data_IF_493120004913
#
_entry.id   IF_493120004913
#
_cell.length_a   1.000
_cell.length_b   1.000
_cell.length_c   1.000
_cell.angle_alpha   90.00
_cell.angle_beta   90.00
_cell.angle_gamma   90.00
#
_symmetry.space_group_name_H-M   'P 1'
#
loop_
_entity.id
_entity.type
_entity.pdbx_description
1 polymer ?
#
# COMPACT_ATOMS: atom_id res chain seq x y z
N UNK A 1 1.96 -10.26 -27.22
CA UNK A 1 2.80 -9.52 -25.89
C UNK A 1 2.02 -10.16 -24.62
N UNK A 2 2.78 -10.22 -23.48
CA UNK A 2 2.38 -10.91 -22.50
C UNK A 2 1.83 -9.83 -21.60
N UNK A 3 0.67 -9.41 -20.82
CA UNK A 3 0.24 -8.55 -19.77
C UNK A 3 1.09 -8.84 -19.00
N UNK A 4 1.72 -7.72 -18.38
CA UNK A 4 2.08 -8.55 -16.74
C UNK A 4 1.11 -8.08 -15.74
N UNK A 5 0.68 -9.28 -15.30
CA UNK A 5 -0.14 -8.85 -14.71
C UNK A 5 0.79 -8.25 -13.11
N UNK A 6 0.00 -6.94 -12.31
CA UNK A 6 0.52 -7.10 -11.34
C UNK A 6 -0.37 -7.20 -9.80
N UNK A 7 0.89 -8.23 -8.98
CA UNK A 7 0.09 -9.23 -8.04
C UNK A 7 -0.94 -7.92 -7.34
N UNK A 8 -1.75 -8.39 -6.40
CA UNK A 8 -2.18 -7.92 -5.59
C UNK A 8 -1.69 -7.22 -4.01
N UNK A 9 -0.41 -7.66 -3.79
CA UNK A 9 0.52 -7.45 -2.89
C UNK A 9 1.15 -6.20 -3.62
N UNK A 10 1.31 -6.20 -4.84
CA UNK A 10 2.50 -4.99 -5.39
C UNK A 10 0.99 -4.06 -5.35
N UNK A 11 -0.11 -4.09 -5.55
CA UNK A 11 -1.11 -2.94 -6.08
C UNK A 11 -1.46 -2.28 -4.13
N UNK A 12 -1.58 -3.36 -3.68
CA UNK A 12 -1.74 -2.25 -2.11
C UNK A 12 -1.04 -1.76 -1.89
N UNK A 13 0.72 -2.19 -1.95
CA UNK A 13 2.16 -2.13 -1.33
C UNK A 13 2.28 -0.11 -2.04
N UNK A 14 1.47 -0.26 -3.39
CA UNK A 14 1.52 0.49 -4.17
C UNK A 14 0.57 2.04 -3.63
N UNK A 15 -0.26 1.83 -3.52
CA UNK A 15 -1.43 2.47 -2.90
C UNK A 15 -0.83 2.71 -1.47
N UNK A 16 -0.26 2.22 -0.88
CA UNK A 16 0.01 2.32 0.88
C UNK A 16 1.27 3.63 0.39
N UNK A 17 2.20 3.40 -0.65
CA UNK A 17 3.11 4.33 -0.68
C UNK A 17 2.74 5.69 -0.94
N UNK A 18 1.90 5.39 -2.01
CA UNK A 18 1.00 6.71 -2.21
C UNK A 18 0.00 7.37 -1.27
N UNK A 19 0.04 6.83 -0.41
CA UNK A 19 -0.59 7.81 0.72
C UNK A 19 0.74 8.18 1.65
N UNK A 20 1.77 7.32 1.80
CA UNK A 20 2.86 8.04 2.65
C UNK A 20 3.28 9.31 1.86
N UNK A 21 3.00 9.28 0.24
CA UNK A 21 3.79 10.56 -0.37
C UNK A 21 2.89 12.09 0.06
N UNK A 22 1.22 11.31 -0.44
CA UNK A 22 0.51 12.21 0.21
C UNK A 22 0.74 12.87 1.62
N UNK A 23 0.81 11.90 2.80
CA UNK A 23 1.18 12.90 4.02
C UNK A 23 2.67 13.59 4.24
N UNK A 24 3.75 13.12 2.90
CA UNK A 24 4.70 14.27 3.00
C UNK A 24 4.24 15.41 2.43
N UNK A 25 3.48 15.77 1.58
CA UNK A 25 2.99 17.11 1.20
C UNK A 25 1.94 17.65 2.16
N UNK A 26 0.94 17.11 2.42
CA UNK A 26 -0.25 17.75 3.32
C UNK A 26 0.27 18.60 3.70
N UNK A 27 -0.66 19.60 3.77
CA UNK A 27 -0.45 21.03 4.93
C UNK A 27 -1.37 20.66 6.42
N UNK A 28 -2.28 20.24 5.91
CA UNK A 28 -3.20 20.24 6.73
C UNK A 28 -3.00 18.71 8.02
N UNK A 29 -2.73 19.12 9.02
CA UNK A 29 -2.39 18.22 10.18
C UNK A 29 -3.47 17.09 10.01
N UNK A 30 -5.13 17.49 9.93
CA UNK A 30 -6.43 16.02 9.66
C UNK A 30 -5.88 15.33 8.37
N UNK A 31 -5.27 15.50 7.55
CA UNK A 31 -5.49 14.82 6.43
C UNK A 31 -4.18 14.42 6.23
N UNK A 32 -3.20 14.63 7.00
CA UNK A 32 -1.71 14.10 7.48
C UNK A 32 -2.69 12.56 8.12
N UNK A 33 -2.86 12.73 9.21
CA UNK A 33 -2.96 12.27 10.04
C UNK A 33 -4.25 10.87 9.46
N UNK A 34 -5.27 11.02 8.48
CA UNK A 34 -5.84 9.98 7.35
C UNK A 34 -5.76 9.71 6.85
N UNK A 35 -4.29 10.26 5.86
CA UNK A 35 -3.51 9.62 4.83
C UNK A 35 -2.65 8.45 6.13
N UNK A 36 -1.53 9.17 6.93
CA UNK A 36 -1.22 7.68 7.61
C UNK A 36 -1.92 6.39 7.67
N UNK A 37 -3.45 6.68 8.25
CA UNK A 37 -3.86 5.88 8.54
C UNK A 37 -4.21 4.87 7.67
N UNK A 38 -4.62 5.13 6.21
CA UNK A 38 -4.94 4.56 5.67
C UNK A 38 -3.60 4.16 4.84
N UNK A 39 -2.41 4.29 4.86
CA UNK A 39 -1.47 3.95 4.17
C UNK A 39 -0.89 2.67 5.37
N UNK A 40 -1.43 2.59 6.38
CA UNK A 40 -1.18 1.87 7.62
C UNK A 40 -2.17 0.33 7.30
N UNK A 41 -3.79 0.77 6.63
CA UNK A 41 -4.60 -0.18 6.21
C UNK A 41 -3.95 -0.91 4.99
N UNK A 42 -3.12 0.02 3.89
CA UNK A 42 -2.99 -0.94 2.78
C UNK A 42 -2.16 -1.55 2.86
N UNK A 43 -0.87 -1.51 3.74
CA UNK A 43 0.23 -2.16 4.52
C UNK A 43 -0.04 -3.36 5.00
N UNK A 44 -1.27 -3.01 5.80
CA UNK A 44 -1.53 -4.69 6.36
C UNK A 44 -2.50 -5.05 5.30
N UNK A 45 -3.42 -5.15 4.29
CA UNK A 45 -3.73 -5.92 3.89
C UNK A 45 -2.69 -6.28 2.15
N UNK A 46 -1.80 -5.65 1.85
CA UNK A 46 -0.54 -5.71 1.37
C UNK A 46 -0.10 -7.07 1.94
N UNK A 47 0.39 -7.21 3.32
CA UNK A 47 0.74 -8.16 4.13
C UNK A 47 0.46 -9.50 3.83
N UNK A 48 -1.05 -9.17 3.97
CA UNK A 48 -1.94 -10.56 3.93
C UNK A 48 -1.70 -11.18 2.51
N UNK A 49 -1.39 -10.10 1.52
CA UNK A 49 -1.54 -11.00 0.06
C UNK A 49 0.01 -11.48 -0.07
N UNK A 50 1.18 -10.58 0.86
CA UNK A 50 2.48 -11.41 0.78
C UNK A 50 2.52 -12.86 1.08
N UNK A 51 1.99 -12.89 2.31
CA UNK A 51 1.71 -14.18 3.06
C UNK A 51 1.36 -15.51 2.15
N UNK A 52 0.16 -14.94 1.11
CA UNK A 52 -0.70 -15.87 0.57
C UNK A 52 0.28 -16.27 -0.59
N UNK A 53 1.12 -15.45 -1.22
CA UNK A 53 1.74 -15.45 -2.47
C UNK A 53 2.95 -15.99 -2.34
N UNK A 54 3.72 -15.62 -1.70
CA UNK A 54 4.84 -16.27 -1.73
C UNK A 54 5.15 -17.98 -1.30
N UNK A 55 6.08 -18.34 -1.78
CA UNK A 55 5.95 -19.98 -2.03
C UNK A 55 6.59 -20.41 -0.52
N UNK A 56 6.00 -21.43 0.03
CA UNK A 56 6.51 -21.46 1.25
C UNK A 56 7.86 -22.41 1.20
N UNK A 57 8.52 -22.04 2.33
CA UNK A 57 9.79 -22.23 1.91
C UNK A 57 10.45 -23.77 2.75
#
# INVERSE_FOLDING_TARGET
MAVRETSKYEEYRFYAEHCLELVRIATNRKSRIIQRQMAAEWFKLAEMFSAAEQPAK
#
